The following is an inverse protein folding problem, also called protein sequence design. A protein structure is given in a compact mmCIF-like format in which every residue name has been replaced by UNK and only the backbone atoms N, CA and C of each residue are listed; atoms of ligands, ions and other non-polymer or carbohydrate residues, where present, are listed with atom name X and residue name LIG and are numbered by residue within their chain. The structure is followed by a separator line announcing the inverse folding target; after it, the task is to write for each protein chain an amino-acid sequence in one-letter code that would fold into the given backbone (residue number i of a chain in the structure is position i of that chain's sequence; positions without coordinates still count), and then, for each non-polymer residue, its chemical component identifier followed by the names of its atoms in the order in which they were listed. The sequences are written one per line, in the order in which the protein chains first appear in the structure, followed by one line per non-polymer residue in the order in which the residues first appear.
data_IF_614551522341
#
_entry.id   IF_614551522341
#
_cell.length_a   1.000
_cell.length_b   1.000
_cell.length_c   1.000
_cell.angle_alpha   90.00
_cell.angle_beta   90.00
_cell.angle_gamma   90.00
#
_symmetry.space_group_name_H-M   'P 1'
#
loop_
_entity.id
_entity.type
_entity.pdbx_description
1 polymer ?
#
# COMPACT_ATOMS: atom_id res chain seq x y z
N UNK A 1 -0.94 -49.15 -44.20
CA UNK A 1 -2.16 -47.22 -44.41
C UNK A 1 -2.15 -47.31 -42.99
N UNK A 2 -1.68 -45.94 -42.18
CA UNK A 2 -1.99 -45.36 -41.37
C UNK A 2 -0.88 -44.63 -40.73
N UNK A 3 -0.86 -43.00 -41.67
CA UNK A 3 0.41 -42.00 -41.32
C UNK A 3 0.33 -41.89 -39.91
N UNK A 4 1.47 -41.71 -39.46
CA UNK A 4 1.45 -40.45 -38.40
C UNK A 4 2.25 -39.35 -38.30
N UNK A 5 1.33 -38.42 -39.05
CA UNK A 5 1.87 -37.26 -39.34
C UNK A 5 2.41 -36.29 -38.02
N UNK A 6 3.52 -35.88 -37.92
CA UNK A 6 4.11 -35.23 -36.99
C UNK A 6 3.22 -33.60 -36.67
N UNK A 7 3.46 -33.41 -35.88
CA UNK A 7 3.37 -31.87 -35.09
C UNK A 7 4.43 -31.63 -34.08
N UNK A 8 5.32 -30.84 -35.14
CA UNK A 8 6.26 -30.26 -34.12
C UNK A 8 5.68 -28.35 -34.53
N UNK A 9 5.67 -27.74 -33.32
CA UNK A 9 5.61 -26.25 -33.01
C UNK A 9 5.05 -25.71 -31.96
N UNK A 10 5.68 -24.86 -31.05
CA UNK A 10 5.55 -24.07 -30.87
C UNK A 10 6.64 -23.39 -29.34
N UNK A 11 8.29 -23.59 -30.45
CA UNK A 11 8.95 -22.14 -29.38
C UNK A 11 8.74 -20.96 -29.95
N UNK A 12 8.92 -19.80 -28.86
CA UNK A 12 8.13 -18.99 -28.86
C UNK A 12 9.88 -18.24 -29.00
N UNK A 13 10.25 -17.03 -30.04
CA UNK A 13 11.28 -16.56 -30.08
C UNK A 13 12.03 -16.54 -28.95
N UNK A 14 13.40 -17.32 -28.04
CA UNK A 14 14.58 -16.50 -27.50
C UNK A 14 15.01 -15.80 -27.66
N UNK A 15 15.57 -14.98 -26.98
CA UNK A 15 16.88 -14.30 -27.00
C UNK A 15 18.07 -14.95 -26.78
N UNK A 16 19.23 -14.00 -26.77
CA UNK A 16 20.93 -15.05 -26.98
C UNK A 16 21.04 -15.75 -25.23
N UNK A 17 20.00 -15.46 -24.15
CA UNK A 17 20.19 -16.33 -22.58
C UNK A 17 18.84 -16.84 -22.50
N UNK A 18 18.09 -17.05 -23.81
CA UNK A 18 17.40 -18.30 -23.48
C UNK A 18 15.95 -17.44 -22.70
N UNK A 19 15.41 -15.96 -22.28
CA UNK A 19 14.56 -15.83 -22.44
C UNK A 19 13.52 -15.21 -23.94
N UNK A 20 12.25 -15.33 -23.53
CA UNK A 20 11.56 -15.13 -24.37
C UNK A 20 11.16 -13.76 -24.49
N UNK A 21 11.75 -13.17 -26.02
CA UNK A 21 11.71 -11.89 -25.89
C UNK A 21 10.70 -10.71 -25.39
N UNK A 22 10.39 -9.48 -25.08
CA UNK A 22 9.68 -8.80 -24.62
C UNK A 22 8.07 -8.46 -25.33
N UNK A 23 8.45 -8.84 -26.67
CA UNK A 23 7.38 -8.79 -27.43
C UNK A 23 6.49 -10.32 -28.11
N UNK A 24 6.69 -11.37 -27.80
CA UNK A 24 6.45 -12.78 -27.74
C UNK A 24 5.13 -13.08 -27.14
N UNK A 25 4.55 -13.45 -28.62
CA UNK A 25 2.99 -14.05 -28.03
C UNK A 25 2.94 -14.81 -26.76
N UNK A 26 2.05 -14.76 -26.09
CA UNK A 26 2.30 -15.73 -24.54
C UNK A 26 1.96 -16.98 -25.16
N UNK A 27 3.15 -18.07 -24.55
CA UNK A 27 2.76 -19.18 -25.17
C UNK A 27 1.35 -19.82 -24.68
N UNK A 28 0.77 -19.40 -23.90
CA UNK A 28 -0.46 -20.22 -22.85
C UNK A 28 -1.72 -19.44 -23.72
N UNK A 29 -1.65 -18.08 -24.05
CA UNK A 29 -2.43 -17.67 -24.89
C UNK A 29 -2.42 -16.49 -26.12
N UNK A 30 -2.33 -17.87 -27.23
CA UNK A 30 -1.79 -17.07 -28.29
C UNK A 30 -2.93 -15.80 -28.85
N UNK A 31 -4.48 -15.73 -28.50
CA UNK A 31 -4.99 -15.12 -29.01
C UNK A 31 -5.54 -14.71 -27.51
N UNK A 32 -5.17 -12.99 -27.00
CA UNK A 32 -5.77 -12.36 -26.32
C UNK A 32 -7.10 -11.59 -27.17
N UNK A 33 -8.20 -12.66 -26.36
CA UNK A 33 -9.34 -11.90 -26.80
C UNK A 33 -9.48 -10.18 -26.01
N UNK A 34 -9.46 -9.15 -26.20
CA UNK A 34 -9.53 -7.83 -26.30
C UNK A 34 -10.36 -7.19 -26.52
N UNK A 35 -11.14 -6.42 -25.95
CA UNK A 35 -12.23 -5.16 -26.11
C UNK A 35 -13.15 -5.56 -27.14
N UNK A 36 -13.88 -6.25 -27.26
CA UNK A 36 -15.12 -5.78 -27.67
C UNK A 36 -16.16 -4.69 -26.94
N UNK A 37 -16.67 -3.72 -27.24
CA UNK A 37 -17.42 -2.61 -25.56
C UNK A 37 -17.67 -3.65 -24.65
N UNK A 38 -17.19 -3.81 -23.16
CA UNK A 38 -17.46 -3.82 -22.03
C UNK A 38 -18.73 -2.62 -22.19
N UNK A 39 -19.90 -3.04 -21.32
CA UNK A 39 -20.94 -2.18 -21.36
C UNK A 39 -20.24 -1.20 -20.03
N UNK A 40 -20.74 -0.18 -20.02
CA UNK A 40 -20.38 1.07 -19.08
C UNK A 40 -20.70 0.33 -18.00
N UNK A 41 -19.66 0.41 -16.92
CA UNK A 41 -20.45 -0.12 -15.57
C UNK A 41 -21.66 0.51 -14.96
N UNK A 42 -22.80 -0.36 -14.58
CA UNK A 42 -24.13 0.40 -13.97
C UNK A 42 -23.82 0.28 -13.07
N UNK A 43 -23.46 1.31 -12.12
CA UNK A 43 -23.68 1.65 -10.86
C UNK A 43 -24.41 1.63 -10.20
N UNK A 44 -24.53 -0.10 -9.89
CA UNK A 44 -25.04 -0.24 -8.80
C UNK A 44 -25.34 0.07 -7.54
N UNK A 45 -25.34 0.98 -7.24
CA UNK A 45 -25.57 1.01 -5.79
C UNK A 45 -26.36 0.12 -5.11
N UNK A 46 -25.64 -1.01 -5.08
CA UNK A 46 -25.59 -2.14 -3.91
C UNK A 46 -24.94 -1.26 -2.96
N UNK A 47 -26.08 -0.67 -1.54
CA UNK A 47 -25.87 -0.27 -0.62
C UNK A 47 -25.33 -1.49 -0.20
N UNK A 48 -24.11 -1.03 0.43
CA UNK A 48 -23.52 -2.01 1.67
C UNK A 48 -24.46 -2.80 2.42
N UNK A 49 -24.50 -4.09 2.86
CA UNK A 49 -25.42 -3.98 3.62
C UNK A 49 -25.30 -3.44 5.06
N UNK A 50 -25.93 -2.96 5.70
CA UNK A 50 -25.30 -2.15 6.75
C UNK A 50 -24.74 -3.36 7.59
N UNK A 51 -22.89 -2.46 7.85
CA UNK A 51 -22.37 -3.83 8.68
C UNK A 51 -23.00 -4.52 9.90
N UNK A 52 -23.12 -5.45 10.50
CA UNK A 52 -23.70 -5.63 11.59
C UNK A 52 -23.01 -4.13 12.60
N UNK A 53 -23.82 -4.31 13.48
CA UNK A 53 -22.81 -3.35 14.79
C UNK A 53 -21.56 -3.95 15.14
N UNK A 54 -20.39 -3.42 15.43
CA UNK A 54 -19.10 -3.55 15.78
C UNK A 54 -19.35 -4.50 16.62
N UNK A 55 -19.43 -5.51 16.86
CA UNK A 55 -19.35 -6.54 18.30
C UNK A 55 -17.91 -6.57 18.54
N UNK A 56 -17.48 -6.27 19.52
CA UNK A 56 -15.94 -5.96 20.26
C UNK A 56 -15.57 -7.13 19.72
N UNK A 57 -14.51 -6.99 19.17
CA UNK A 57 -13.82 -8.22 18.59
C UNK A 57 -13.00 -8.86 20.00
N UNK A 58 -13.59 -9.92 20.00
CA UNK A 58 -12.90 -11.05 21.30
C UNK A 58 -11.83 -11.57 20.80
N UNK A 59 -10.61 -10.35 21.05
CA UNK A 59 -9.62 -9.95 21.03
C UNK A 59 -9.17 -10.73 22.07
N UNK A 60 -9.09 -11.07 23.29
CA UNK A 60 -9.38 -11.67 24.42
C UNK A 60 -9.48 -13.09 23.97
N UNK A 61 -8.93 -14.12 23.12
CA UNK A 61 -8.23 -15.36 23.08
C UNK A 61 -7.23 -15.86 23.59
N UNK A 62 -7.43 -16.54 25.18
CA UNK A 62 -5.85 -16.90 25.75
C UNK A 62 -4.80 -17.70 25.03
N UNK A 63 -5.02 -17.58 23.62
CA UNK A 63 -4.21 -18.65 22.62
C UNK A 63 -3.27 -17.14 21.95
N UNK A 64 -3.69 -15.82 22.09
CA UNK A 64 -2.87 -14.88 21.28
C UNK A 64 -1.96 -14.92 22.08
N UNK A 65 -0.70 -14.86 21.95
CA UNK A 65 0.42 -14.72 23.40
C UNK A 65 0.80 -13.40 22.71
N UNK A 66 0.77 -12.55 22.03
CA UNK A 66 0.47 -11.20 21.26
C UNK A 66 -0.46 -10.06 21.09
N UNK A 67 -1.26 -9.62 22.20
CA UNK A 67 -1.54 -8.96 21.91
C UNK A 67 -1.96 -7.93 21.22
N UNK A 68 -2.97 -7.65 19.90
CA UNK A 68 -2.14 -6.38 19.17
C UNK A 68 -2.59 -4.73 19.89
N UNK A 69 -1.52 -4.16 19.83
CA UNK A 69 -1.93 -2.91 20.71
C UNK A 69 -2.56 -1.98 19.68
N UNK A 70 -3.47 -1.36 20.58
CA UNK A 70 -4.63 -0.49 19.71
C UNK A 70 -3.73 0.70 19.27
N UNK A 71 -4.10 0.74 18.50
CA UNK A 71 -3.41 1.71 17.45
C UNK A 71 -3.71 3.49 18.56
N UNK A 72 -2.92 3.93 18.26
CA UNK A 72 -2.40 6.00 18.78
C UNK A 72 -4.03 6.14 18.09
N UNK A 73 -4.29 7.56 19.16
CA UNK A 73 -5.58 8.22 18.90
C UNK A 73 -5.39 8.77 17.31
N UNK A 74 -4.37 8.96 16.51
CA UNK A 74 -3.57 9.64 15.78
C UNK A 74 -3.05 9.37 15.35
N UNK A 75 -2.69 9.09 13.34
CA UNK A 75 -2.20 8.30 13.19
C UNK A 75 -1.98 9.11 11.74
N UNK A 76 -0.49 9.02 10.73
CA UNK A 76 -0.82 9.94 9.47
C UNK A 76 0.23 11.12 9.84
N UNK A 77 -0.03 12.28 9.05
CA UNK A 77 -0.16 11.61 7.80
C UNK A 77 0.66 11.01 7.07
N UNK A 78 0.02 10.30 6.04
CA UNK A 78 0.84 8.87 5.04
C UNK A 78 0.65 9.79 4.10
N UNK A 79 1.44 10.64 2.89
CA UNK A 79 1.16 11.00 2.09
C UNK A 79 1.83 9.61 0.72
N UNK A 80 1.37 10.12 -0.06
CA UNK A 80 1.02 9.35 -1.31
C UNK A 80 0.92 10.32 -3.02
N UNK A 81 2.24 10.26 -3.79
CA UNK A 81 2.33 10.51 -5.13
C UNK A 81 0.86 9.93 -6.16
N UNK A 82 -0.40 10.60 -6.65
CA UNK A 82 -0.98 9.95 -7.18
C UNK A 82 -0.32 10.03 -8.79
N UNK A 83 -0.11 11.38 -9.57
CA UNK A 83 0.39 11.08 -11.14
C UNK A 83 0.52 12.93 -11.10
N UNK A 84 0.63 14.04 -11.80
CA UNK A 84 0.76 14.97 -12.56
C UNK A 84 -0.15 15.47 -13.59
N UNK A 85 -0.68 16.26 -14.01
CA UNK A 85 -1.77 16.89 -15.40
C UNK A 85 -0.58 17.57 -15.33
N UNK A 86 -0.28 17.25 -16.59
CA UNK A 86 1.05 18.34 -17.41
C UNK A 86 0.10 19.35 -18.36
N UNK A 87 -1.42 19.01 -18.68
CA UNK A 87 -1.75 20.21 -19.23
C UNK A 87 -2.34 20.89 -18.74
N UNK A 88 -3.01 21.04 -16.88
CA UNK A 88 -2.90 21.51 -16.44
C UNK A 88 -1.68 22.22 -15.08
N UNK A 89 -0.59 21.83 -15.59
CA UNK A 89 0.73 21.77 -14.52
C UNK A 89 0.30 21.91 -13.29
N UNK A 90 -0.20 20.61 -12.77
CA UNK A 90 -0.64 20.34 -11.32
C UNK A 90 -0.53 19.02 -10.99
N UNK A 91 0.16 19.25 -9.92
CA UNK A 91 1.10 17.67 -9.04
C UNK A 91 -0.53 17.31 -8.46
N UNK A 92 -0.45 16.07 -7.83
CA UNK A 92 -1.55 15.53 -7.54
C UNK A 92 -0.99 14.16 -6.42
N UNK A 93 -1.14 14.32 -5.62
CA UNK A 93 -1.16 13.23 -4.02
C UNK A 93 -2.59 13.49 -3.23
N UNK A 94 -2.24 12.40 -2.10
CA UNK A 94 -2.95 12.50 -1.32
C UNK A 94 -2.32 12.34 -0.09
N UNK A 95 -3.08 12.44 0.98
CA UNK A 95 -2.51 12.13 2.43
C UNK A 95 -3.45 11.24 3.06
N UNK A 96 -3.16 9.78 3.48
CA UNK A 96 -3.76 8.91 4.88
C UNK A 96 -3.89 9.54 5.83
N UNK A 97 -4.96 9.98 6.67
CA UNK A 97 -4.93 10.06 7.88
C UNK A 97 -6.17 9.65 8.66
N UNK A 98 -5.65 9.08 10.11
CA UNK A 98 -6.62 9.00 11.10
C UNK A 98 -6.57 8.86 12.29
N UNK A 99 -8.01 9.43 13.00
CA UNK A 99 -8.39 9.90 14.44
C UNK A 99 -9.47 9.28 14.76
N UNK A 100 -9.07 8.81 15.88
CA UNK A 100 -9.84 8.30 16.75
C UNK A 100 -11.30 9.17 17.25
N UNK A 101 -12.47 8.16 16.87
CA UNK A 101 -13.82 8.55 16.66
C UNK A 101 -14.51 9.77 18.03
N UNK A 102 -13.79 9.66 18.84
CA UNK A 102 -13.46 10.20 20.16
C UNK A 102 -13.20 11.64 20.04
N UNK A 103 -12.44 12.16 18.67
CA UNK A 103 -12.23 13.46 18.30
C UNK A 103 -12.96 13.93 17.14
N UNK A 104 -13.20 15.03 16.88
CA UNK A 104 -13.33 15.67 15.95
C UNK A 104 -12.33 15.18 14.32
N UNK A 105 -12.97 15.51 13.35
CA UNK A 105 -12.18 15.44 12.24
C UNK A 105 -10.33 16.75 12.66
N UNK A 106 -9.39 16.41 11.90
CA UNK A 106 -8.29 17.10 12.16
C UNK A 106 -8.32 18.26 11.22
N UNK A 107 -7.50 19.36 11.07
CA UNK A 107 -6.95 20.22 10.43
C UNK A 107 -6.15 20.38 9.62
N UNK A 108 -5.85 20.55 8.52
CA UNK A 108 -4.35 20.81 7.56
C UNK A 108 -4.34 22.47 7.20
N UNK A 109 -2.75 22.39 7.45
CA UNK A 109 -2.34 23.61 6.48
C UNK A 109 -1.18 23.23 5.90
N UNK A 110 -1.07 24.22 4.70
CA UNK A 110 0.38 23.65 3.69
C UNK A 110 0.32 25.28 3.76
N UNK A 111 2.25 25.37 4.11
CA UNK A 111 2.79 26.91 4.07
C UNK A 111 3.65 26.56 2.69
N UNK A 112 3.75 27.08 1.93
CA UNK A 112 4.60 27.67 0.71
C UNK A 112 4.12 28.59 -0.20
N UNK A 113 5.33 28.70 -0.98
CA UNK A 113 4.92 29.75 -2.24
C UNK A 113 3.78 29.80 -3.20
N UNK A 114 3.54 28.17 -3.20
CA UNK A 114 2.44 27.66 -4.38
C UNK A 114 1.35 27.87 -4.14
N UNK A 115 0.24 27.89 -4.74
CA UNK A 115 -1.21 27.39 -4.76
C UNK A 115 -0.90 26.15 -4.71
N UNK A 116 -1.93 25.79 -3.57
CA UNK A 116 -2.37 24.52 -3.12
C UNK A 116 -3.92 24.16 -2.55
N UNK A 117 -4.24 23.59 -3.29
CA UNK A 117 -6.01 23.37 -2.87
C UNK A 117 -6.33 21.98 -2.33
N UNK A 118 -6.93 21.60 -1.27
CA UNK A 118 -6.93 20.56 -1.02
C UNK A 118 -8.29 20.37 -1.08
N UNK A 119 -8.68 19.08 -0.69
CA UNK A 119 -10.68 18.69 0.27
C UNK A 119 -10.22 17.46 0.81
N UNK A 120 -11.28 17.12 1.78
CA UNK A 120 -11.16 15.84 2.25
C UNK A 120 -12.04 14.90 2.00
N UNK A 121 -11.70 13.19 2.21
CA UNK A 121 -12.77 12.54 1.89
C UNK A 121 -13.04 11.74 3.09
N UNK A 122 -13.80 11.23 3.82
CA UNK A 122 -14.28 10.29 5.03
C UNK A 122 -14.26 8.68 3.95
N UNK A 123 -12.94 7.98 4.51
CA UNK A 123 -13.30 6.51 3.34
C UNK A 123 -13.67 5.85 4.92
N UNK A 124 -13.57 5.53 5.97
CA UNK A 124 -14.27 5.23 6.75
C UNK A 124 -14.55 5.82 8.20
N UNK A 125 -15.80 5.92 9.04
CA UNK A 125 -16.54 6.68 9.68
C UNK A 125 -15.80 6.07 11.26
N UNK A 126 -15.81 4.80 11.29
CA UNK A 126 -15.65 3.58 12.37
C UNK A 126 -14.43 2.22 12.26
N UNK A 127 -13.10 2.47 11.51
CA UNK A 127 -12.52 1.08 11.46
C UNK A 127 -11.41 0.98 12.45
N UNK A 128 -11.85 0.17 13.39
CA UNK A 128 -11.08 0.06 15.17
C UNK A 128 -11.06 1.15 15.83
N UNK A 129 -12.30 1.98 15.93
CA UNK A 129 -12.05 3.06 16.77
C UNK A 129 -11.48 4.28 16.11
N UNK A 130 -10.94 4.18 14.72
CA UNK A 130 -10.57 5.22 14.08
C UNK A 130 -11.26 5.49 12.73
N UNK A 131 -12.04 7.16 12.74
CA UNK A 131 -12.22 7.57 11.48
C UNK A 131 -10.94 7.39 10.57
N UNK A 132 -10.72 7.15 9.34
CA UNK A 132 -10.15 7.20 8.72
C UNK A 132 -10.58 8.62 7.33
N UNK A 133 -9.33 9.21 7.09
CA UNK A 133 -9.58 10.62 6.44
C UNK A 133 -8.53 10.50 5.16
N UNK A 134 -9.06 11.15 3.42
CA UNK A 134 -8.30 11.10 2.69
C UNK A 134 -8.35 12.58 2.35
N UNK A 135 -6.82 13.30 2.39
CA UNK A 135 -6.93 14.50 1.90
C UNK A 135 -6.40 14.34 0.77
N UNK A 136 -7.31 14.93 -0.66
CA UNK A 136 -6.98 14.87 -1.89
C UNK A 136 -5.96 16.29 -1.79
N UNK A 137 -4.96 16.25 -2.00
CA UNK A 137 -3.80 17.21 -2.59
C UNK A 137 -3.38 18.05 -4.04
N UNK A 138 -3.99 19.03 -4.19
CA UNK A 138 -3.41 19.34 -5.94
C UNK A 138 -2.33 20.26 -5.52
N UNK A 139 -0.95 20.94 -6.03
CA UNK A 139 -0.15 21.87 -5.90
C UNK A 139 -0.30 22.14 -7.56
N UNK A 140 -0.32 23.54 -7.77
CA UNK A 140 0.77 23.47 -8.68
C UNK A 140 2.05 23.66 -9.06
N UNK A 141 2.29 23.22 -10.65
CA UNK A 141 3.34 22.54 -10.81
C UNK A 141 3.93 23.65 -11.80
N UNK A 142 5.16 24.24 -11.01
CA UNK A 142 6.53 25.63 -11.58
C UNK A 142 7.11 24.80 -12.97
N UNK A 143 7.32 26.14 -13.95
CA UNK A 143 8.27 25.13 -15.02
C UNK A 143 9.49 25.03 -14.46
N UNK A 144 10.77 24.82 -15.15
CA UNK A 144 12.33 24.91 -14.54
C UNK A 144 12.74 23.75 -13.92
N UNK A 145 13.64 23.68 -13.67
CA UNK A 145 14.64 22.71 -12.89
C UNK A 145 14.79 22.96 -11.39
N UNK A 146 14.90 22.42 -10.57
CA UNK A 146 14.58 22.73 -9.11
C UNK A 146 13.57 21.56 -7.93
N UNK A 147 13.74 22.05 -7.24
CA UNK A 147 12.16 21.54 -6.00
C UNK A 147 11.57 22.17 -5.17
N UNK A 148 10.42 22.03 -5.07
CA UNK A 148 9.73 22.97 -4.61
C UNK A 148 9.03 22.55 -3.13
N UNK A 149 9.98 22.89 -2.05
CA UNK A 149 8.83 22.25 -0.48
C UNK A 149 8.17 23.15 -0.03
N UNK A 150 6.86 22.13 0.22
CA UNK A 150 5.58 22.00 0.89
C UNK A 150 5.75 21.98 2.12
N UNK A 151 5.48 22.94 3.24
CA UNK A 151 5.76 22.57 4.40
C UNK A 151 4.01 22.01 5.10
N UNK A 152 3.73 21.41 5.16
CA UNK A 152 2.17 20.82 6.00
C UNK A 152 2.22 20.87 7.71
N UNK A 153 0.69 21.32 8.16
CA UNK A 153 0.93 21.56 9.53
C UNK A 153 -0.73 21.25 9.67
N UNK A 154 -0.67 19.72 10.89
CA UNK A 154 -1.94 19.33 11.06
C UNK A 154 -2.36 19.54 12.51
N UNK A 155 -3.08 20.50 13.10
CA UNK A 155 -3.81 20.50 14.32
C UNK A 155 -4.63 19.33 14.40
N UNK A 156 -4.73 18.72 15.39
CA UNK A 156 -5.55 17.50 15.92
C UNK A 156 -6.36 17.89 16.59
N UNK A 157 -6.86 18.93 17.59
CA UNK A 157 -7.15 19.48 18.53
C UNK A 157 -6.91 19.01 20.09
N UNK A 158 -6.06 17.96 20.20
CA UNK A 158 -5.12 17.83 21.29
C UNK A 158 -3.94 17.80 21.38
N UNK A 159 -2.55 18.07 19.95
CA UNK A 159 -1.32 18.56 19.67
C UNK A 159 -1.80 18.94 18.23
N UNK A 160 -0.41 19.50 18.13
CA UNK A 160 -0.25 19.84 16.65
C UNK A 160 1.04 18.56 15.86
N UNK A 161 1.21 18.75 14.69
CA UNK A 161 2.06 18.17 14.16
C UNK A 161 2.43 18.90 12.86
N UNK A 162 4.32 19.01 12.23
CA UNK A 162 4.10 19.35 10.90
C UNK A 162 5.30 18.46 10.40
N UNK A 163 5.65 19.06 9.10
CA UNK A 163 6.91 17.99 8.22
C UNK A 163 6.57 18.96 7.12
N UNK A 164 7.23 18.22 6.11
CA UNK A 164 7.21 19.02 4.84
C UNK A 164 7.47 17.46 4.09
N UNK A 165 7.65 18.22 2.80
CA UNK A 165 7.80 17.17 1.50
C UNK A 165 7.91 17.87 0.16
N UNK A 166 8.62 17.58 -0.83
CA UNK A 166 9.44 18.12 -2.09
C UNK A 166 8.62 17.63 -2.97
N UNK A 167 7.91 18.03 -4.04
CA UNK A 167 7.93 17.98 -5.89
C UNK A 167 8.88 18.58 -6.61
N UNK A 168 8.85 18.08 -7.68
CA UNK A 168 10.42 18.35 -8.70
C UNK A 168 8.95 19.30 -9.62
N UNK A 169 9.99 20.15 -10.37
CA UNK A 169 9.22 21.06 -11.12
C UNK A 169 9.11 20.23 -12.23
N UNK A 170 8.69 20.86 -13.18
CA UNK A 170 8.38 20.24 -14.67
C UNK A 170 9.77 19.71 -15.29
N UNK A 171 11.01 20.55 -15.24
CA UNK A 171 12.24 19.80 -15.64
C UNK A 171 12.94 19.67 -14.65
N UNK A 172 12.39 19.16 -13.75
CA UNK A 172 13.38 18.80 -13.01
C UNK A 172 13.54 17.18 -12.96
N UNK A 173 15.09 16.43 -12.83
CA UNK A 173 15.47 15.69 -13.15
C UNK A 173 14.91 14.51 -11.56
N UNK A 174 13.46 13.52 -11.58
CA UNK A 174 12.99 13.32 -10.16
C UNK A 174 13.81 11.95 -9.50
N UNK A 175 14.21 11.67 -8.30
CA UNK A 175 15.02 11.55 -8.04
C UNK A 175 14.52 10.57 -6.78
N UNK A 176 14.53 9.11 -6.85
CA UNK A 176 13.49 8.35 -5.85
C UNK A 176 14.52 7.14 -5.40
N UNK A 177 13.84 6.59 -4.67
CA UNK A 177 14.45 5.38 -3.58
C UNK A 177 13.31 4.48 -4.08
N UNK A 178 14.22 2.62 -3.32
CA UNK A 178 13.27 1.77 -3.63
C UNK A 178 13.71 1.11 -2.51
N UNK A 179 12.62 0.31 -1.82
CA UNK A 179 13.14 -0.77 -0.71
C UNK A 179 11.66 -1.82 -0.54
N UNK A 180 12.46 -2.71 -0.22
CA UNK A 180 11.56 -3.94 0.09
C UNK A 180 11.68 -4.73 1.16
N UNK A 181 11.11 -5.37 1.73
CA UNK A 181 11.32 -6.49 2.90
C UNK A 181 11.67 -5.93 4.15
N UNK A 182 11.10 -4.64 4.45
CA UNK A 182 11.24 -3.52 5.75
C UNK A 182 10.89 -4.74 7.11
N UNK A 183 11.28 -5.93 6.98
CA UNK A 183 11.43 -6.85 8.04
C UNK A 183 12.57 -7.44 7.86
N UNK A 184 12.52 -8.71 9.58
CA UNK A 184 13.08 -9.88 9.09
C UNK A 184 11.92 -10.60 9.87
N UNK A 185 12.04 -12.08 8.83
CA UNK A 185 10.78 -13.40 8.92
C UNK A 185 11.04 -14.06 10.12
N UNK A 186 10.03 -14.60 10.65
CA UNK A 186 9.83 -14.84 12.30
C UNK A 186 11.00 -16.06 12.64
N UNK A 187 12.21 -16.51 10.98
CA UNK A 187 12.75 -17.78 11.61
C UNK A 187 14.84 -17.04 11.73
N UNK A 188 14.32 -15.81 11.63
CA UNK A 188 15.58 -14.72 11.50
C UNK A 188 16.29 -15.19 13.19
N UNK A 189 16.83 -15.30 13.53
CA UNK A 189 17.70 -15.70 14.79
C UNK A 189 17.40 -13.89 15.55
N UNK A 190 16.86 -14.03 16.83
CA UNK A 190 16.92 -12.66 17.79
C UNK A 190 18.07 -12.12 17.87
N UNK A 191 18.67 -12.67 17.85
CA UNK A 191 20.61 -11.81 17.69
C UNK A 191 20.83 -11.32 16.58
N UNK A 192 20.79 -11.83 15.45
CA UNK A 192 21.09 -11.14 14.49
C UNK A 192 19.21 -9.72 14.34
N UNK A 193 18.32 -10.18 14.55
CA UNK A 193 17.37 -8.89 14.60
C UNK A 193 17.48 -7.78 15.39
N UNK A 194 18.37 -8.36 16.23
CA UNK A 194 18.35 -7.30 17.48
C UNK A 194 19.96 -6.28 17.12
N UNK A 195 20.65 -6.69 16.42
CA UNK A 195 21.78 -6.36 16.14
C UNK A 195 21.68 -5.24 14.30
N UNK A 196 20.73 -5.43 13.55
CA UNK A 196 20.44 -5.10 12.53
C UNK A 196 19.21 -3.97 12.80
N UNK A 197 19.23 -3.39 13.57
CA UNK A 197 17.92 -1.98 13.66
C UNK A 197 17.20 -1.71 12.72
N UNK A 198 16.37 -2.19 12.01
CA UNK A 198 15.81 -1.27 10.89
C UNK A 198 15.87 -0.15 10.96
N UNK A 199 16.10 1.12 11.95
CA UNK A 199 17.00 2.65 12.30
C UNK A 199 18.03 2.98 11.75
N UNK A 200 18.91 2.09 11.02
CA UNK A 200 20.03 2.72 10.45
C UNK A 200 20.33 2.50 9.06
N UNK A 201 18.85 1.83 8.69
CA UNK A 201 18.90 1.86 6.88
C UNK A 201 17.92 3.31 6.79
N UNK A 202 16.64 3.73 7.84
CA UNK A 202 16.34 4.15 7.61
C UNK A 202 16.66 5.84 7.85
N UNK A 203 17.28 5.61 8.90
CA UNK A 203 18.46 6.95 8.91
C UNK A 203 19.50 6.92 7.85
N UNK A 204 19.65 5.90 7.72
CA UNK A 204 20.78 6.33 6.39
C UNK A 204 20.31 6.91 4.71
N UNK A 205 18.73 6.09 4.59
CA UNK A 205 17.93 6.78 3.87
C UNK A 205 17.80 8.39 4.15
N UNK A 206 17.51 8.55 5.15
CA UNK A 206 16.76 10.08 5.64
C UNK A 206 18.32 10.93 5.60
N UNK A 207 19.08 10.85 5.64
CA UNK A 207 20.55 11.11 5.61
C UNK A 207 21.16 11.90 3.92
N UNK A 208 20.95 10.75 2.99
CA UNK A 208 20.81 10.90 1.71
C UNK A 208 19.33 11.73 1.16
N UNK A 209 18.20 11.30 1.65
CA UNK A 209 17.08 12.64 1.45
C UNK A 209 17.47 14.01 2.16
N UNK A 210 18.14 14.05 3.25
CA UNK A 210 18.29 15.30 3.65
C UNK A 210 19.51 16.15 3.06
N UNK A 211 21.12 15.32 2.19
CA UNK A 211 21.34 15.83 1.39
C UNK A 211 21.06 15.88 0.14
N UNK A 212 20.07 15.13 -0.73
CA UNK A 212 19.37 15.19 -1.55
C UNK A 212 18.15 14.60 -1.76
N UNK A 213 17.14 15.62 -1.81
CA UNK A 213 15.94 15.18 -1.70
C UNK A 213 15.33 14.41 -2.21
N UNK A 214 14.50 13.41 -2.28
CA UNK A 214 13.96 12.19 -3.22
C UNK A 214 12.46 12.74 -3.23
N UNK A 215 11.99 12.77 -4.81
CA UNK A 215 10.50 12.99 -4.70
C UNK A 215 9.63 11.39 -4.42
N UNK A 216 10.46 10.52 -5.06
CA UNK A 216 9.43 9.70 -4.42
C UNK A 216 10.04 8.47 -3.86
N UNK A 217 9.40 7.21 -3.20
CA UNK A 217 9.83 6.01 -2.64
C UNK A 217 9.04 5.39 -3.19
N UNK A 218 9.66 4.03 -3.67
CA UNK A 218 9.15 2.87 -4.01
C UNK A 218 8.64 1.66 -3.16
N UNK A 219 7.66 1.12 -3.20
CA UNK A 219 7.33 0.02 -2.30
C UNK A 219 7.79 -1.07 -2.96
N UNK A 220 9.01 -1.91 -2.85
CA UNK A 220 8.35 -3.24 -3.37
C UNK A 220 8.08 -4.64 -2.84
N UNK A 221 7.26 -4.35 -1.40
CA UNK A 221 6.72 -5.36 -0.86
C UNK A 221 6.93 -5.99 0.34
N UNK A 222 6.71 -6.43 0.92
CA UNK A 222 7.19 -7.71 1.78
C UNK A 222 7.43 -5.93 3.45
N UNK A 223 6.53 -5.74 4.10
CA UNK A 223 6.42 -4.46 5.43
C UNK A 223 6.19 -4.57 6.38
N UNK A 224 5.16 -5.51 6.38
CA UNK A 224 4.65 -5.95 8.20
C UNK A 224 5.53 -7.30 8.98
N UNK A 225 5.69 -8.46 7.58
CA UNK A 225 5.88 -9.54 8.31
C UNK A 225 5.12 -9.84 9.41
N UNK A 226 4.18 -10.42 9.30
CA UNK A 226 2.93 -10.45 10.38
C UNK A 226 3.04 -12.09 10.14
N UNK A 227 3.91 -12.67 9.55
CA UNK A 227 3.53 -14.09 9.73
C UNK A 227 3.57 -14.81 10.93
N UNK A 228 3.99 -14.72 11.79
CA UNK A 228 3.12 -14.91 13.66
C UNK A 228 1.86 -14.98 13.34
N UNK A 229 0.81 -14.73 12.74
CA UNK A 229 -0.88 -15.05 12.25
C UNK A 229 -0.73 -16.22 12.54
N UNK A 230 0.20 -16.88 11.45
CA UNK A 230 -0.54 -18.57 11.40
C UNK A 230 -0.21 -19.12 12.12
N UNK A 231 0.59 -18.14 13.27
CA UNK A 231 0.80 -19.14 14.45
C UNK A 231 0.21 -18.92 15.50
N UNK A 232 -0.08 -17.61 15.67
CA UNK A 232 -0.75 -17.13 16.81
C UNK A 232 -2.35 -17.49 16.93
N UNK A 233 -3.28 -17.52 15.77
CA UNK A 233 -4.38 -17.30 15.41
C UNK A 233 -4.78 -19.02 14.84
N UNK A 234 -5.52 -19.74 16.33
CA UNK A 234 -5.93 -20.89 15.91
C UNK A 234 -6.76 -21.58 14.84
N UNK A 235 -7.68 -20.81 14.20
CA UNK A 235 -8.05 -21.04 12.98
C UNK A 235 -7.07 -21.20 11.91
N UNK A 236 -6.33 -19.92 11.58
CA UNK A 236 -4.73 -19.72 10.44
C UNK A 236 -3.96 -20.81 10.67
N UNK A 237 -3.80 -21.42 12.14
CA UNK A 237 -2.55 -22.63 12.49
C UNK A 237 -3.59 -24.06 12.03
N UNK A 238 -4.41 -23.74 11.99
CA UNK A 238 -5.60 -25.38 11.50
C UNK A 238 -5.51 -25.39 10.05
N UNK A 239 -5.96 -23.96 9.43
CA UNK A 239 -5.83 -24.07 7.95
C UNK A 239 -4.57 -24.05 7.05
N UNK A 240 -3.42 -23.84 8.17
CA UNK A 240 -1.72 -24.26 7.40
C UNK A 240 -1.57 -25.23 8.02
N UNK A 241 -2.28 -26.62 8.24
CA UNK A 241 -1.51 -27.89 8.80
C UNK A 241 -2.94 -28.78 7.81
N UNK A 242 -3.92 -28.04 7.12
CA UNK A 242 -4.88 -29.31 6.13
C UNK A 242 -4.02 -29.56 5.17
N UNK A 243 -4.50 -30.27 4.61
CA UNK A 243 -3.68 -30.91 3.07
C UNK A 243 -4.42 -30.04 2.15
N UNK A 244 -3.33 -29.61 1.20
CA UNK A 244 -3.26 -28.63 -0.29
C UNK A 244 -5.04 -28.44 -0.99
N UNK A 245 -5.66 -29.69 -0.92
CA UNK A 245 -6.64 -29.69 -1.42
C UNK A 245 -7.80 -29.52 -0.65
N UNK A 246 -7.75 -29.75 0.46
CA UNK A 246 -8.67 -29.24 1.66
C UNK A 246 -8.79 -27.68 1.89
N UNK A 247 -7.89 -27.06 1.41
CA UNK A 247 -7.67 -25.71 2.45
C UNK A 247 -9.03 -24.82 0.95
N UNK A 248 -8.62 -25.12 -0.29
CA UNK A 248 -9.08 -23.98 -1.47
C UNK A 248 -10.79 -24.91 -0.85
N UNK A 249 -11.40 -25.86 -0.32
CA UNK A 249 -12.74 -25.87 0.06
C UNK A 249 -13.19 -26.26 1.35
N UNK A 250 -12.15 -25.35 2.30
CA UNK A 250 -12.90 -25.43 3.61
C UNK A 250 -13.28 -23.79 3.67
N UNK A 251 -14.26 -23.82 3.88
CA UNK A 251 -14.96 -22.73 4.64
C UNK A 251 -14.28 -21.78 6.04
N UNK A 252 -14.21 -20.84 6.35
CA UNK A 252 -14.69 -20.55 7.62
C UNK A 252 -15.51 -20.72 8.70
N UNK A 253 -14.94 -21.65 9.30
CA UNK A 253 -15.86 -21.81 10.46
C UNK A 253 -15.90 -21.41 11.58
N UNK A 254 -16.59 -20.63 12.57
CA UNK A 254 -16.62 -20.14 13.66
C UNK A 254 -16.38 -21.09 15.18
N UNK A 255 -16.51 -22.95 14.86
CA UNK A 255 -15.81 -23.66 15.63
C UNK A 255 -14.51 -23.61 15.43
N UNK A 256 -13.51 -23.21 14.66
CA UNK A 256 -12.19 -23.07 14.98
C UNK A 256 -11.40 -21.67 15.65
N UNK A 257 -12.49 -20.97 16.32
CA UNK A 257 -12.31 -19.66 17.14
C UNK A 257 -11.67 -20.17 17.98
N UNK A 258 -11.40 -21.12 18.72
CA UNK A 258 -11.13 -21.63 20.23
C UNK A 258 -9.26 -22.32 19.91
#
# INVERSE_FOLDING_TARGET
MANRNSNNTKNGVKDEYGDLKANALNPVNVNPQFMGDYPLPKATMSKIPELPPSVKAATESPAINRPPKSPGPALGPYFQFITTDLNKMLWMGSALIFRHVSFDQPSIEFICDLKVDYNWEVLYENIFDLCAYRVNIFVELLPGEGDDKIIWRIDWGDKTTDGSFLIARLNQAWRGGFFSCNGFDAYVPEQIASNFTYSNVWNHLLSIHEETPLHLLLWGGDQNYIDFIFDDIPFLRAWINMEWNERWTTDFRDDLKK
#
